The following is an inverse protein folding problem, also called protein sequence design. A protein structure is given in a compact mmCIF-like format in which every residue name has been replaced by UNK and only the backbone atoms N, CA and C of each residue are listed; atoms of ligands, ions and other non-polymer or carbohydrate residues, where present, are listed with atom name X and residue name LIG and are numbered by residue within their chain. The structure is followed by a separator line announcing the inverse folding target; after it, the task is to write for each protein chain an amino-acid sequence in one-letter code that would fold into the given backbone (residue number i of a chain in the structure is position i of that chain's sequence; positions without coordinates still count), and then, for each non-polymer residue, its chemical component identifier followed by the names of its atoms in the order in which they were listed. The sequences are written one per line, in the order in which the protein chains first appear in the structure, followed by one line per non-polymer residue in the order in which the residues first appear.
data_IF_356169502180
#
_entry.id   IF_356169502180
#
_cell.length_a   1.000
_cell.length_b   1.000
_cell.length_c   1.000
_cell.angle_alpha   90.00
_cell.angle_beta   90.00
_cell.angle_gamma   90.00
#
_symmetry.space_group_name_H-M   'P 1'
#
loop_
_entity.id
_entity.type
_entity.pdbx_description
1 polymer ?
#
# COMPACT_ATOMS: atom_id res chain seq x y z
N UNK A 1 14.47 -57.52 -31.06
CA UNK A 1 15.28 -56.60 -31.98
C UNK A 1 15.08 -55.71 -32.46
N UNK A 2 16.19 -54.58 -32.27
CA UNK A 2 16.18 -53.56 -33.15
C UNK A 2 16.12 -52.39 -32.51
N UNK A 3 16.15 -51.02 -32.22
CA UNK A 3 17.35 -49.45 -32.40
C UNK A 3 17.25 -49.09 -31.44
N UNK A 4 18.14 -48.64 -30.41
CA UNK A 4 19.29 -46.99 -30.59
C UNK A 4 18.58 -45.31 -31.16
N UNK A 5 18.77 -44.93 -30.08
CA UNK A 5 20.37 -43.98 -30.17
C UNK A 5 20.05 -43.27 -29.47
N UNK A 6 21.04 -42.77 -28.21
CA UNK A 6 21.86 -41.50 -27.88
C UNK A 6 21.26 -39.62 -27.57
N UNK A 7 21.95 -39.35 -26.42
CA UNK A 7 22.61 -38.47 -26.26
C UNK A 7 22.83 -37.97 -24.59
N UNK A 8 23.66 -38.22 -24.19
CA UNK A 8 25.08 -36.84 -23.99
C UNK A 8 25.34 -35.92 -23.08
N UNK A 9 26.45 -36.04 -22.32
CA UNK A 9 26.77 -34.87 -21.82
C UNK A 9 26.65 -34.53 -20.12
N UNK A 10 27.94 -34.03 -19.42
CA UNK A 10 29.59 -34.03 -19.72
C UNK A 10 30.25 -34.00 -18.51
N UNK A 11 31.13 -34.47 -18.19
CA UNK A 11 31.74 -34.16 -16.71
C UNK A 11 32.70 -32.67 -16.90
N UNK A 12 32.49 -32.20 -15.79
CA UNK A 12 34.02 -32.17 -15.55
C UNK A 12 33.93 -30.97 -14.11
N UNK A 13 35.45 -31.54 -13.06
CA UNK A 13 35.63 -30.09 -12.26
C UNK A 13 35.88 -30.46 -10.81
N UNK A 14 36.83 -31.32 -10.89
CA UNK A 14 37.38 -30.95 -9.25
C UNK A 14 37.88 -29.63 -8.21
N UNK A 15 37.33 -29.24 -7.54
CA UNK A 15 38.21 -28.88 -6.27
C UNK A 15 38.41 -29.30 -4.98
N UNK A 16 39.27 -29.65 -4.49
CA UNK A 16 39.84 -30.34 -3.21
C UNK A 16 40.24 -29.23 -1.87
N UNK A 17 39.55 -29.29 -1.21
CA UNK A 17 40.07 -28.58 0.57
C UNK A 17 39.13 -29.01 1.63
N UNK A 18 39.48 -30.30 2.13
CA UNK A 18 39.08 -30.98 3.39
C UNK A 18 40.08 -31.54 3.98
N UNK A 19 41.09 -30.74 4.74
CA UNK A 19 41.55 -30.87 6.25
C UNK A 19 41.70 -32.81 6.63
N UNK A 20 42.99 -32.92 6.47
CA UNK A 20 43.59 -34.03 6.86
C UNK A 20 43.51 -34.11 8.79
N UNK A 21 43.72 -35.03 9.33
CA UNK A 21 44.61 -35.61 10.34
C UNK A 21 43.00 -36.18 11.41
N UNK A 22 43.69 -37.81 11.30
CA UNK A 22 43.95 -38.78 12.87
C UNK A 22 42.72 -38.85 13.56
N UNK A 23 42.39 -40.21 13.52
CA UNK A 23 42.98 -41.07 15.25
C UNK A 23 42.53 -42.53 15.05
N UNK A 24 42.99 -43.54 14.89
CA UNK A 24 42.39 -44.95 14.87
C UNK A 24 43.07 -45.37 16.17
N UNK A 25 42.25 -46.23 16.41
CA UNK A 25 42.52 -48.04 17.10
C UNK A 25 41.24 -48.57 17.81
N UNK A 26 41.16 -49.65 17.68
CA UNK A 26 40.01 -50.59 18.12
C UNK A 26 39.75 -51.33 19.42
N UNK A 27 38.56 -51.64 19.72
CA UNK A 27 38.58 -52.84 20.54
C UNK A 27 37.71 -53.68 20.48
N UNK A 28 36.99 -55.43 20.55
CA UNK A 28 36.19 -56.42 20.03
C UNK A 28 35.28 -56.40 21.37
N UNK A 29 33.94 -56.93 20.79
CA UNK A 29 33.13 -57.29 22.14
C UNK A 29 31.75 -57.60 21.85
N UNK A 30 31.53 -59.19 21.27
CA UNK A 30 30.61 -59.47 21.02
C UNK A 30 28.92 -60.02 22.05
N UNK A 31 27.66 -60.03 21.68
CA UNK A 31 27.20 -60.92 22.03
C UNK A 31 25.18 -60.42 22.33
N UNK A 32 25.06 -61.48 21.05
CA UNK A 32 23.42 -62.15 21.64
C UNK A 32 22.20 -61.25 21.67
N UNK A 33 21.19 -61.33 20.49
CA UNK A 33 19.61 -61.74 20.37
C UNK A 33 19.16 -62.09 21.56
N UNK A 34 17.74 -62.34 21.73
CA UNK A 34 16.97 -62.59 20.81
C UNK A 34 15.36 -61.38 21.08
N UNK A 35 14.67 -61.94 19.84
CA UNK A 35 12.91 -62.02 19.94
C UNK A 35 12.00 -60.78 19.98
N UNK A 36 11.36 -61.07 19.11
CA UNK A 36 10.35 -61.11 18.27
C UNK A 36 9.01 -59.70 18.75
N UNK A 37 8.38 -58.93 18.01
CA UNK A 37 6.76 -58.51 17.42
C UNK A 37 6.73 -57.71 16.44
N UNK A 38 6.78 -58.23 15.07
CA UNK A 38 5.20 -58.42 14.68
C UNK A 38 4.71 -57.25 14.00
N UNK A 39 5.12 -57.08 12.89
CA UNK A 39 4.06 -55.81 12.28
C UNK A 39 3.58 -56.01 11.13
N UNK A 40 2.24 -56.24 10.65
CA UNK A 40 1.20 -56.86 9.63
C UNK A 40 1.18 -55.74 8.77
N UNK A 41 0.98 -55.80 7.68
CA UNK A 41 0.72 -55.00 6.24
C UNK A 41 -1.06 -54.31 6.51
N UNK A 42 -1.20 -53.73 6.00
CA UNK A 42 -2.11 -53.27 4.78
C UNK A 42 -2.04 -52.58 3.51
N UNK A 43 -2.17 -52.95 2.29
CA UNK A 43 -2.30 -52.20 0.75
C UNK A 43 -3.31 -51.40 0.89
N UNK A 44 -2.62 -49.98 -0.06
CA UNK A 44 -3.81 -49.20 -1.21
C UNK A 44 -3.62 -48.00 -1.04
N UNK A 45 -3.16 -47.43 -2.02
CA UNK A 45 -3.48 -45.86 -2.76
C UNK A 45 -4.52 -45.68 -3.86
N UNK A 46 -5.81 -45.37 -3.55
CA UNK A 46 -6.36 -44.86 -4.65
C UNK A 46 -6.14 -43.24 -5.28
N UNK A 47 -6.32 -43.39 -6.28
CA UNK A 47 -6.14 -41.72 -6.54
C UNK A 47 -7.65 -41.12 -7.05
N UNK A 48 -7.63 -40.15 -6.40
CA UNK A 48 -8.88 -38.94 -6.05
C UNK A 48 -8.83 -38.43 -7.53
N UNK A 49 -10.00 -38.50 -8.54
CA UNK A 49 -10.00 -37.58 -9.46
C UNK A 49 -10.97 -36.42 -9.36
N UNK A 50 -10.52 -35.13 -10.16
CA UNK A 50 -11.35 -34.17 -10.02
C UNK A 50 -12.33 -34.06 -11.20
N UNK A 51 -12.99 -33.73 -10.66
CA UNK A 51 -14.65 -33.23 -11.45
C UNK A 51 -15.29 -31.49 -11.16
N UNK A 52 -14.43 -30.98 -12.18
CA UNK A 52 -15.69 -29.77 -12.43
C UNK A 52 -15.86 -28.88 -13.56
N UNK A 53 -16.37 -28.48 -14.11
CA UNK A 53 -17.50 -28.27 -15.66
C UNK A 53 -16.74 -27.54 -16.64
N UNK A 54 -16.79 -27.22 -17.37
CA UNK A 54 -16.70 -26.25 -18.60
C UNK A 54 -17.81 -25.28 -18.97
N UNK A 55 -17.53 -24.18 -18.44
CA UNK A 55 -18.52 -23.03 -18.83
C UNK A 55 -18.22 -22.58 -20.48
N UNK A 56 -19.20 -21.98 -21.17
CA UNK A 56 -19.31 -21.71 -21.98
C UNK A 56 -18.58 -19.96 -22.62
N UNK A 57 -18.24 -19.87 -23.71
CA UNK A 57 -17.63 -18.61 -24.15
C UNK A 57 -18.38 -17.80 -24.33
N UNK A 58 -18.87 -16.32 -23.92
CA UNK A 58 -19.47 -15.69 -23.99
C UNK A 58 -18.87 -14.49 -25.44
N UNK A 59 -19.93 -14.50 -26.59
CA UNK A 59 -19.05 -14.07 -27.62
C UNK A 59 -19.25 -12.16 -27.26
N UNK A 60 -18.41 -11.22 -27.95
CA UNK A 60 -18.53 -9.83 -27.43
C UNK A 60 -19.23 -9.79 -28.58
N UNK A 61 -20.63 -8.26 -27.73
CA UNK A 61 -20.84 -7.43 -28.46
C UNK A 61 -20.58 -6.53 -28.62
N UNK A 62 -20.39 -6.50 -30.46
CA UNK A 62 -20.06 -5.33 -30.73
C UNK A 62 -21.62 -4.00 -30.88
N UNK A 63 -21.63 -2.83 -29.87
CA UNK A 63 -22.08 -1.74 -30.12
C UNK A 63 -22.05 -0.85 -31.32
N UNK A 64 -22.89 -1.04 -32.09
CA UNK A 64 -23.27 -0.24 -33.16
C UNK A 64 -23.53 1.07 -33.12
N UNK A 65 -22.66 1.59 -33.32
CA UNK A 65 -23.30 3.84 -32.77
C UNK A 65 -23.82 3.91 -34.48
N UNK A 66 -25.14 4.29 -34.27
CA UNK A 66 -25.37 5.30 -36.05
C UNK A 66 -24.80 6.17 -35.65
N UNK A 67 -24.43 6.43 -36.69
CA UNK A 67 -23.81 7.95 -37.59
C UNK A 67 -24.83 8.80 -37.52
N UNK A 68 -25.96 9.60 -37.30
CA UNK A 68 -26.74 10.49 -37.84
C UNK A 68 -26.21 11.44 -38.87
N UNK A 69 -25.67 11.48 -39.77
CA UNK A 69 -25.57 12.67 -40.58
C UNK A 69 -26.23 13.85 -40.91
N UNK A 70 -26.59 14.71 -39.59
CA UNK A 70 -26.58 16.18 -40.39
C UNK A 70 -26.34 16.69 -41.43
N UNK A 71 -27.82 16.65 -42.30
CA UNK A 71 -27.12 17.50 -43.69
C UNK A 71 -27.27 18.99 -43.41
N UNK A 72 -26.54 19.91 -43.02
CA UNK A 72 -26.72 21.55 -43.30
C UNK A 72 -26.69 21.49 -44.76
N UNK A 73 -28.64 22.22 -45.08
CA UNK A 73 -28.49 23.04 -45.96
C UNK A 73 -28.67 24.15 -46.10
N UNK A 74 -27.68 25.33 -46.03
CA UNK A 74 -27.59 26.29 -46.07
C UNK A 74 -28.85 27.48 -47.44
N UNK A 75 -29.59 27.94 -47.07
CA UNK A 75 -30.40 28.45 -47.65
C UNK A 75 -29.82 29.98 -47.28
N UNK A 76 -29.29 30.68 -48.25
CA UNK A 76 -29.02 32.25 -48.82
C UNK A 76 -30.24 32.60 -49.14
N UNK A 77 -31.27 34.02 -48.06
CA UNK A 77 -32.30 34.43 -48.39
C UNK A 77 -32.47 36.27 -48.03
N UNK A 78 -31.93 37.12 -48.83
CA UNK A 78 -31.80 38.08 -48.79
C UNK A 78 -32.92 38.38 -48.78
N UNK A 79 -33.87 39.55 -48.31
CA UNK A 79 -34.64 40.48 -48.74
C UNK A 79 -36.16 41.14 -47.52
N UNK A 80 -35.43 42.29 -47.00
CA UNK A 80 -36.63 43.42 -47.26
C UNK A 80 -37.85 43.44 -45.60
N UNK A 81 -37.39 44.12 -45.19
CA UNK A 81 -38.03 45.20 -44.77
C UNK A 81 -38.89 45.15 -43.39
N UNK A 82 -38.80 46.05 -42.38
CA UNK A 82 -39.45 46.51 -41.20
C UNK A 82 -39.22 46.65 -40.10
N UNK A 83 -38.88 47.48 -39.58
CA UNK A 83 -38.47 48.01 -37.66
C UNK A 83 -39.59 47.75 -37.03
N UNK A 84 -39.70 46.81 -36.42
CA UNK A 84 -40.28 46.77 -35.00
C UNK A 84 -39.53 45.66 -34.01
N UNK A 85 -39.03 47.47 -33.14
CA UNK A 85 -37.86 46.81 -32.17
C UNK A 85 -38.69 46.17 -30.74
N UNK A 86 -39.25 44.83 -31.21
CA UNK A 86 -39.51 43.86 -29.89
C UNK A 86 -38.34 43.64 -29.09
N UNK A 87 -38.45 44.18 -27.94
CA UNK A 87 -37.73 43.44 -27.09
C UNK A 87 -37.92 42.16 -26.83
N UNK A 88 -37.21 41.21 -27.52
CA UNK A 88 -37.21 39.93 -26.38
C UNK A 88 -36.40 40.10 -25.82
N UNK A 89 -36.80 40.02 -24.28
CA UNK A 89 -36.51 39.35 -23.28
C UNK A 89 -35.58 38.32 -23.45
N UNK A 90 -33.92 37.98 -23.23
CA UNK A 90 -33.39 37.00 -23.32
C UNK A 90 -34.11 36.68 -22.01
N UNK A 91 -35.12 35.18 -22.04
CA UNK A 91 -34.80 34.62 -20.99
C UNK A 91 -33.13 34.29 -20.48
N UNK A 92 -32.92 34.46 -19.31
CA UNK A 92 -31.51 33.89 -18.97
C UNK A 92 -31.85 32.73 -18.04
N UNK A 93 -31.63 32.07 -19.11
CA UNK A 93 -31.78 30.66 -18.21
C UNK A 93 -30.70 30.58 -17.29
N UNK A 94 -30.71 30.57 -15.81
CA UNK A 94 -29.56 30.33 -14.50
C UNK A 94 -29.25 29.40 -15.19
N UNK A 95 -27.86 30.27 -14.98
CA UNK A 95 -26.41 29.43 -15.25
C UNK A 95 -26.60 28.55 -13.73
N UNK A 96 -26.59 27.01 -14.72
CA UNK A 96 -26.52 26.23 -13.53
C UNK A 96 -25.20 26.44 -12.32
N UNK A 97 -25.75 26.23 -11.21
CA UNK A 97 -24.27 26.85 -9.80
C UNK A 97 -23.33 25.39 -10.28
N UNK A 98 -21.76 25.80 -10.21
CA UNK A 98 -20.87 24.95 -10.46
C UNK A 98 -21.38 23.63 -9.29
N UNK A 99 -21.02 22.56 -9.86
CA UNK A 99 -21.13 21.55 -8.61
C UNK A 99 -19.82 21.56 -7.89
N UNK A 100 -19.95 21.03 -6.29
CA UNK A 100 -19.12 21.01 -5.47
C UNK A 100 -17.83 20.52 -5.99
N UNK A 101 -16.52 21.19 -6.32
CA UNK A 101 -15.00 20.63 -6.41
C UNK A 101 -14.86 19.37 -4.98
N UNK A 102 -14.13 18.16 -5.08
CA UNK A 102 -14.24 17.48 -4.12
C UNK A 102 -12.96 17.92 -3.61
N UNK A 103 -12.80 18.13 -2.13
CA UNK A 103 -11.50 18.45 -1.37
C UNK A 103 -10.21 17.10 -1.98
N UNK A 104 -9.62 18.28 -2.57
CA UNK A 104 -7.92 17.05 -2.49
C UNK A 104 -6.65 17.77 -1.83
N UNK A 105 -6.09 17.46 -1.29
CA UNK A 105 -4.55 17.40 -0.69
C UNK A 105 -3.62 16.16 -1.38
N UNK A 106 -2.44 17.13 -1.93
CA UNK A 106 -1.41 16.91 -2.29
C UNK A 106 -0.01 16.49 -1.25
N UNK A 107 0.60 15.90 -0.70
CA UNK A 107 1.44 14.95 0.21
C UNK A 107 2.94 15.11 -0.79
N UNK A 108 4.17 15.68 -0.35
CA UNK A 108 5.56 15.54 -0.49
C UNK A 108 5.93 14.60 0.49
N UNK A 109 6.13 13.67 0.19
CA UNK A 109 6.95 12.24 0.74
C UNK A 109 8.68 12.59 0.85
N UNK A 110 9.10 12.96 2.17
CA UNK A 110 10.52 12.97 2.25
C UNK A 110 11.17 11.83 3.06
N UNK A 111 12.50 11.30 2.41
CA UNK A 111 13.41 10.31 3.22
C UNK A 111 14.11 11.05 4.39
N UNK A 112 14.73 9.93 4.81
CA UNK A 112 15.40 10.05 6.44
C UNK A 112 16.62 11.18 5.97
N UNK A 113 16.26 11.81 4.88
CA UNK A 113 17.69 12.89 4.93
C UNK A 113 17.14 13.87 4.09
N UNK A 114 15.52 13.77 4.25
CA UNK A 114 14.71 15.05 3.92
C UNK A 114 14.43 15.33 2.88
N UNK A 115 15.17 14.77 1.91
CA UNK A 115 14.69 14.86 0.24
C UNK A 115 13.38 14.06 0.18
N UNK A 116 13.01 14.74 -0.78
CA UNK A 116 11.32 14.39 -1.67
C UNK A 116 11.39 13.29 -2.67
N UNK A 117 11.08 12.12 -2.11
CA UNK A 117 10.94 10.68 -2.88
C UNK A 117 9.68 10.82 -3.58
N UNK A 118 8.60 11.33 -3.20
CA UNK A 118 7.51 10.80 -3.77
C UNK A 118 6.24 12.12 -3.33
N UNK A 119 5.49 11.63 -3.83
CA UNK A 119 3.92 12.24 -3.95
C UNK A 119 2.78 11.62 -2.89
N UNK A 120 1.55 11.51 -2.39
CA UNK A 120 0.42 11.43 -1.96
C UNK A 120 -0.50 11.77 -2.30
N UNK A 121 -1.50 11.51 -2.47
CA UNK A 121 -2.82 12.38 -2.74
C UNK A 121 -4.03 11.49 -2.36
N UNK A 122 -4.34 12.74 -1.77
CA UNK A 122 -6.15 12.73 -0.96
C UNK A 122 -7.29 13.42 -1.42
N UNK A 123 -8.10 12.33 -2.21
CA UNK A 123 -9.13 12.95 -2.40
C UNK A 123 -10.50 12.28 -2.12
N UNK A 124 -11.23 13.17 -1.52
CA UNK A 124 -12.49 13.22 -0.95
C UNK A 124 -13.85 13.03 -1.83
N UNK A 125 -14.12 12.25 -2.21
CA UNK A 125 -15.37 11.85 -3.07
C UNK A 125 -16.82 12.22 -2.33
N UNK A 126 -17.75 12.73 -3.55
CA UNK A 126 -19.13 12.63 -2.47
C UNK A 126 -19.62 11.65 -1.83
N UNK A 127 -19.44 10.87 -1.89
CA UNK A 127 -20.09 9.40 -1.17
C UNK A 127 -18.87 9.22 0.50
N UNK A 128 -18.36 10.43 0.50
CA UNK A 128 -17.63 10.51 1.60
C UNK A 128 -16.27 9.70 1.92
N UNK A 129 -16.47 8.65 1.05
CA UNK A 129 -14.98 7.95 0.71
C UNK A 129 -13.40 9.02 0.63
N UNK A 130 -12.42 8.40 0.71
CA UNK A 130 -11.34 8.77 0.38
C UNK A 130 -10.36 8.09 -0.12
N UNK A 131 -10.44 8.56 -1.55
CA UNK A 131 -8.89 7.92 -2.31
C UNK A 131 -7.98 8.52 -2.08
N UNK A 132 -7.10 7.65 -1.67
CA UNK A 132 -5.63 8.11 -1.33
C UNK A 132 -4.84 7.18 -2.58
N UNK A 133 -3.60 7.76 -2.99
CA UNK A 133 -2.64 7.51 -4.70
C UNK A 133 -1.56 7.74 -3.82
N UNK A 134 -0.43 6.74 -3.76
CA UNK A 134 0.91 6.72 -3.60
C UNK A 134 1.76 6.55 -4.28
N UNK A 135 2.85 7.52 -4.86
CA UNK A 135 4.19 7.21 -5.74
C UNK A 135 5.27 7.64 -5.12
N UNK A 136 6.68 6.63 -5.07
CA UNK A 136 7.49 6.71 -4.29
C UNK A 136 8.71 6.14 -5.03
N UNK A 137 9.82 6.60 -4.70
CA UNK A 137 11.12 6.16 -4.76
C UNK A 137 12.07 5.89 -4.06
N UNK A 138 13.05 4.83 -4.08
CA UNK A 138 14.14 4.81 -3.10
C UNK A 138 13.81 3.85 -2.00
N UNK A 139 12.66 3.06 -2.12
CA UNK A 139 12.42 2.11 -1.25
C UNK A 139 13.25 0.65 -1.08
N UNK A 140 13.56 0.20 -0.31
CA UNK A 140 14.14 -1.39 -0.77
C UNK A 140 13.17 -2.51 -1.46
N UNK A 141 13.73 -3.24 -2.10
CA UNK A 141 12.49 -3.97 -2.95
C UNK A 141 11.66 -5.00 -2.26
N UNK A 142 10.54 -4.86 -2.14
CA UNK A 142 9.55 -5.79 -1.37
C UNK A 142 8.15 -4.69 -0.54
N UNK A 143 7.48 -5.21 0.06
CA UNK A 143 6.04 -4.85 1.07
C UNK A 143 6.50 -4.19 2.24
N UNK A 144 6.07 -3.09 1.84
CA UNK A 144 6.13 -1.82 3.70
C UNK A 144 4.90 -1.45 3.81
N UNK A 145 4.92 -1.38 4.97
CA UNK A 145 3.62 -1.11 5.76
C UNK A 145 3.43 0.33 5.27
N UNK A 146 2.29 0.97 5.47
CA UNK A 146 2.12 2.26 5.17
C UNK A 146 0.63 2.47 6.37
N UNK A 147 0.81 3.27 6.46
CA UNK A 147 -0.52 4.02 7.39
C UNK A 147 -0.54 5.73 7.45
N UNK A 148 -1.62 6.18 7.98
CA UNK A 148 -1.87 7.43 8.46
C UNK A 148 -2.00 7.71 9.97
N UNK A 149 -0.78 8.36 10.43
CA UNK A 149 -0.58 8.78 11.53
C UNK A 149 -0.81 10.36 11.96
N UNK A 150 -1.07 10.23 13.53
CA UNK A 150 -2.13 11.20 14.26
C UNK A 150 -1.42 12.64 14.86
N UNK A 151 -0.14 12.58 14.20
CA UNK A 151 0.24 13.85 14.25
C UNK A 151 1.14 14.49 13.36
N UNK A 152 0.72 15.68 12.73
CA UNK A 152 1.32 16.32 11.67
C UNK A 152 2.73 16.81 11.58
N UNK A 153 3.55 16.08 11.56
CA UNK A 153 4.99 16.27 12.29
C UNK A 153 6.52 14.96 11.96
N UNK A 154 7.02 15.58 10.28
CA UNK A 154 7.83 14.51 9.80
C UNK A 154 8.87 14.87 10.42
N UNK A 155 9.69 14.77 11.93
CA UNK A 155 11.15 15.23 12.01
C UNK A 155 11.88 13.81 12.10
N UNK A 156 12.51 13.62 11.17
CA UNK A 156 14.02 12.79 10.64
C UNK A 156 15.01 12.51 11.98
N UNK A 157 15.41 13.75 12.44
CA UNK A 157 16.39 14.15 13.31
C UNK A 157 16.14 13.64 14.82
N UNK A 158 15.16 12.34 15.12
CA UNK A 158 15.25 12.07 16.54
C UNK A 158 15.87 10.68 16.48
N UNK A 159 15.94 9.80 17.65
CA UNK A 159 16.95 9.27 18.20
C UNK A 159 16.19 7.93 17.23
N UNK A 160 14.91 7.82 17.20
CA UNK A 160 13.97 7.05 15.91
C UNK A 160 13.21 7.75 15.02
N UNK A 161 13.85 8.39 13.76
CA UNK A 161 13.47 8.80 12.93
C UNK A 161 11.78 8.72 12.49
N UNK A 162 10.82 9.97 12.43
CA UNK A 162 9.97 10.22 12.04
C UNK A 162 8.56 10.05 12.95
N UNK A 163 9.10 9.89 14.63
CA UNK A 163 8.52 9.28 16.01
C UNK A 163 7.95 10.41 16.07
N UNK A 164 7.67 12.01 15.64
CA UNK A 164 7.28 12.54 16.50
C UNK A 164 5.78 12.56 15.28
N UNK A 165 5.49 11.99 14.58
CA UNK A 165 4.28 11.73 14.12
C UNK A 165 3.15 11.05 14.68
N UNK A 166 3.22 10.67 16.11
CA UNK A 166 2.42 9.66 16.99
C UNK A 166 2.35 8.29 16.37
N UNK A 167 1.52 7.78 16.87
CA UNK A 167 0.73 6.58 16.54
C UNK A 167 -0.10 6.58 15.42
N UNK A 168 -0.49 5.41 14.91
CA UNK A 168 -1.56 5.55 13.95
C UNK A 168 -2.94 6.02 13.93
N UNK A 169 -3.44 7.21 13.21
CA UNK A 169 -4.61 7.60 13.56
C UNK A 169 -5.55 6.93 13.77
N UNK A 170 -6.31 6.66 14.64
CA UNK A 170 -7.05 5.92 15.84
C UNK A 170 -8.33 6.60 16.78
N UNK A 171 -8.71 7.42 15.98
CA UNK A 171 -10.35 7.82 16.67
C UNK A 171 -11.24 6.85 17.26
N UNK A 172 -11.22 5.89 16.83
CA UNK A 172 -12.05 4.88 17.43
C UNK A 172 -11.43 3.91 18.75
N UNK A 173 -10.29 3.91 18.54
CA UNK A 173 -9.73 3.71 19.53
C UNK A 173 -9.31 1.67 19.47
N UNK A 174 -9.74 1.04 18.58
CA UNK A 174 -9.34 -0.06 18.22
C UNK A 174 -8.49 -0.77 17.99
N UNK A 175 -7.69 -1.83 17.82
CA UNK A 175 -6.43 -2.37 17.22
C UNK A 175 -6.03 -2.43 16.29
N UNK A 176 -5.13 -2.33 15.59
CA UNK A 176 -4.45 -2.63 15.00
C UNK A 176 -5.21 -3.74 13.43
N UNK A 177 -5.19 -3.29 12.50
CA UNK A 177 -5.62 -4.67 11.85
C UNK A 177 -5.74 -4.13 9.90
N UNK A 178 -6.02 -5.29 9.19
CA UNK A 178 -5.90 -5.11 7.68
C UNK A 178 -6.69 -3.68 7.28
N UNK A 179 -5.98 -3.09 6.18
CA UNK A 179 -7.07 -2.13 5.58
C UNK A 179 -8.02 -2.25 5.06
N UNK A 180 -9.08 -0.92 4.59
CA UNK A 180 -10.40 -1.06 4.66
C UNK A 180 -11.35 -1.54 3.60
N UNK A 181 -10.48 -1.32 2.30
CA UNK A 181 -10.51 -2.17 1.05
C UNK A 181 -9.43 -2.67 0.25
N UNK A 182 -9.50 -4.31 -0.21
CA UNK A 182 -8.06 -4.53 -0.80
C UNK A 182 -7.99 -3.66 -1.93
N UNK A 183 -6.56 -3.46 -2.02
CA UNK A 183 -6.13 -2.56 -3.37
C UNK A 183 -5.93 -3.47 -4.63
N UNK A 184 -7.46 -4.12 -5.27
CA UNK A 184 -7.44 -4.81 -6.28
C UNK A 184 -6.95 -4.74 -7.59
N UNK A 185 -5.95 -5.71 -8.37
CA UNK A 185 -6.20 -6.05 -9.81
C UNK A 185 -6.82 -7.11 -10.15
N UNK A 186 -7.48 -7.93 -9.35
CA UNK A 186 -8.12 -9.20 -8.90
C UNK A 186 -9.24 -9.78 -8.15
N UNK A 187 -9.13 -8.60 -7.29
CA UNK A 187 -10.99 -8.85 -6.45
C UNK A 187 -10.45 -9.52 -5.02
N UNK A 188 -9.37 -10.43 -4.80
CA UNK A 188 -8.80 -11.27 -3.61
C UNK A 188 -7.92 -10.75 -2.33
N UNK A 189 -8.87 -9.99 -1.38
CA UNK A 189 -8.33 -10.07 -0.24
C UNK A 189 -7.12 -10.60 -0.31
N UNK A 190 -6.15 -10.64 1.01
CA UNK A 190 -4.77 -12.09 0.90
C UNK A 190 -5.93 -12.68 2.13
N UNK A 191 -6.02 -14.31 2.34
CA UNK A 191 -6.70 -15.11 2.37
C UNK A 191 -6.63 -15.30 4.31
N UNK A 192 -6.37 -14.15 4.62
CA UNK A 192 -6.49 -14.03 6.16
C UNK A 192 -7.26 -12.53 6.69
N UNK A 193 -8.02 -12.14 5.80
CA UNK A 193 -8.96 -10.91 6.03
C UNK A 193 -10.34 -11.16 6.31
N UNK A 194 -10.94 -10.80 7.81
CA UNK A 194 -12.08 -10.84 8.62
C UNK A 194 -11.87 -9.28 8.40
N UNK A 195 -13.28 -9.20 7.44
CA UNK A 195 -14.37 -8.03 8.14
C UNK A 195 -14.03 -6.37 8.04
N UNK A 196 -14.37 -5.60 7.38
CA UNK A 196 -14.24 -4.38 7.01
C UNK A 196 -14.78 -3.50 8.48
N UNK A 197 -13.76 -3.62 9.54
CA UNK A 197 -14.20 -2.88 10.66
C UNK A 197 -13.20 -3.09 12.13
N UNK A 198 -12.21 -3.79 11.82
CA UNK A 198 -11.36 -4.09 12.93
C UNK A 198 -9.41 -3.50 13.20
N UNK A 199 -9.48 -2.38 12.07
CA UNK A 199 -8.37 -1.96 12.06
C UNK A 199 -8.06 -0.23 12.35
N UNK A 200 -7.14 0.07 12.74
CA UNK A 200 -7.45 1.84 13.02
C UNK A 200 -7.13 2.54 11.36
N UNK A 201 -7.83 3.85 11.80
CA UNK A 201 -8.48 4.78 10.66
C UNK A 201 -7.32 5.08 9.36
N UNK A 202 -5.97 4.52 9.73
CA UNK A 202 -4.99 5.33 9.32
C UNK A 202 -4.34 4.09 9.15
N UNK A 203 -4.66 2.88 9.13
CA UNK A 203 -4.72 1.55 8.50
C UNK A 203 -4.57 1.61 6.96
N UNK A 204 -3.98 1.56 5.98
CA UNK A 204 -3.68 1.56 4.81
C UNK A 204 -3.15 0.58 4.12
N UNK A 205 -2.34 -0.33 4.78
CA UNK A 205 -2.10 -2.05 4.55
C UNK A 205 -0.04 -1.79 3.59
N UNK A 206 -0.17 -2.44 2.76
CA UNK A 206 1.16 -2.59 2.33
C UNK A 206 1.37 -1.96 0.94
N UNK A 207 2.42 -0.84 0.67
CA UNK A 207 2.95 -0.75 -0.38
C UNK A 207 3.91 -1.38 -0.99
N UNK A 208 4.15 -1.62 -2.33
CA UNK A 208 4.95 -2.76 -3.02
C UNK A 208 6.11 -2.22 -3.97
N UNK A 209 7.13 -2.25 -3.41
CA UNK A 209 7.97 -1.48 -3.84
C UNK A 209 8.76 -2.72 -4.95
N UNK A 210 9.29 -2.29 -5.94
CA UNK A 210 10.08 -2.97 -7.03
C UNK A 210 11.08 -3.34 -6.92
N UNK A 211 11.86 -4.07 -7.73
CA UNK A 211 13.40 -4.68 -7.93
C UNK A 211 14.29 -2.67 -7.71
N UNK A 212 13.94 -1.78 -8.44
CA UNK A 212 14.35 -0.63 -8.53
C UNK A 212 14.00 0.52 -7.70
N UNK A 213 13.16 -0.07 -6.71
CA UNK A 213 13.02 0.95 -5.43
C UNK A 213 11.53 1.40 -5.86
N UNK A 214 10.93 1.19 -6.81
CA UNK A 214 9.41 2.31 -7.39
C UNK A 214 8.10 1.34 -6.90
N UNK A 215 7.57 2.33 -5.70
CA UNK A 215 6.21 1.87 -5.18
C UNK A 215 5.26 2.42 -5.49
N UNK A 216 4.18 1.50 -5.74
CA UNK A 216 3.00 2.70 -5.98
C UNK A 216 1.51 1.84 -5.14
N UNK A 217 0.59 2.91 -4.55
CA UNK A 217 0.19 2.60 -4.01
C UNK A 217 -1.87 3.14 -4.03
N UNK A 218 -2.80 2.23 -4.52
CA UNK A 218 -4.26 3.21 -4.21
C UNK A 218 -5.19 2.36 -3.77
N UNK A 219 -5.66 3.41 -2.78
CA UNK A 219 -6.65 2.21 -2.01
C UNK A 219 -7.73 3.69 -1.87
N UNK A 220 -9.06 3.34 -1.14
CA UNK A 220 -10.30 4.06 -1.12
C UNK A 220 -10.48 3.57 0.38
N UNK A 221 -11.01 4.41 1.17
CA UNK A 221 -11.27 4.09 2.60
C UNK A 221 -12.10 5.25 2.95
N UNK A 222 -13.37 4.92 4.29
CA UNK A 222 -14.30 5.66 4.67
C UNK A 222 -13.60 5.74 5.69
N UNK A 223 -12.52 5.90 6.31
CA UNK A 223 -12.45 5.35 7.99
C UNK A 223 -12.09 6.53 8.45
N UNK A 224 -11.37 7.66 7.31
CA UNK A 224 -11.17 9.28 7.76
C UNK A 224 -11.60 10.21 6.33
N UNK A 225 -11.95 11.16 7.05
CA UNK A 225 -12.23 12.19 5.90
C UNK A 225 -11.27 13.53 6.06
N UNK A 226 -11.35 14.35 5.02
CA UNK A 226 -10.31 15.57 4.79
C UNK A 226 -11.43 16.70 5.33
N UNK A 227 -12.12 16.56 5.34
CA UNK A 227 -13.04 18.14 5.67
C UNK A 227 -13.77 17.83 6.65
N UNK A 228 -14.20 18.46 7.72
CA UNK A 228 -14.55 18.52 8.67
C UNK A 228 -15.53 17.63 9.61
N UNK A 229 -15.42 17.42 10.53
CA UNK A 229 -15.82 15.85 11.10
C UNK A 229 -15.21 14.77 12.29
N UNK A 230 -15.97 14.36 12.83
CA UNK A 230 -15.38 13.41 14.15
C UNK A 230 -14.20 12.36 13.81
N UNK A 231 -14.07 12.31 12.46
CA UNK A 231 -12.72 11.49 12.22
C UNK A 231 -11.77 12.44 10.94
N UNK A 232 -12.30 13.44 11.07
CA UNK A 232 -11.07 14.52 9.92
C UNK A 232 -9.86 14.56 10.33
N UNK A 233 -8.95 14.66 9.61
CA UNK A 233 -7.36 14.41 9.10
C UNK A 233 -7.09 15.95 9.45
N UNK A 234 -7.99 17.21 9.50
CA UNK A 234 -7.16 18.37 10.07
C UNK A 234 -7.51 18.82 11.32
N UNK A 235 -7.19 18.02 12.26
CA UNK A 235 -7.44 18.00 13.87
C UNK A 235 -6.72 19.32 14.36
N UNK A 236 -6.38 19.49 15.55
CA UNK A 236 -5.20 20.36 16.55
C UNK A 236 -4.49 19.60 16.32
N UNK A 237 -3.61 18.44 16.34
CA UNK A 237 -2.29 18.10 16.57
C UNK A 237 -1.90 17.42 14.81
N UNK A 238 -2.96 17.91 13.75
CA UNK A 238 -2.84 17.50 12.28
C UNK A 238 -2.52 16.07 11.96
N UNK A 239 -1.94 15.37 11.10
CA UNK A 239 -1.97 14.19 10.32
C UNK A 239 -1.06 13.90 9.23
N UNK A 240 0.26 12.83 9.67
CA UNK A 240 1.01 12.14 8.57
C UNK A 240 0.85 11.32 8.02
N UNK A 241 0.97 10.65 6.89
CA UNK A 241 1.20 9.30 6.06
C UNK A 241 2.83 9.25 6.76
N UNK A 242 3.22 8.18 6.55
CA UNK A 242 4.19 7.40 6.79
C UNK A 242 4.47 5.77 6.28
N UNK A 243 5.62 5.31 5.78
CA UNK A 243 5.88 4.13 5.05
C UNK A 243 6.94 3.69 5.98
N UNK A 244 6.74 2.51 6.32
CA UNK A 244 7.59 1.30 7.23
C UNK A 244 8.51 0.92 6.20
N UNK A 245 9.64 0.39 7.19
CA UNK A 245 11.10 -0.30 6.67
C UNK A 245 10.62 -1.97 6.22
N UNK A 246 9.43 -2.16 6.58
CA UNK A 246 9.00 -3.76 6.26
C UNK A 246 7.31 -4.08 6.33
N UNK A 247 7.10 -4.85 5.93
CA UNK A 247 5.78 -5.50 5.48
C UNK A 247 4.79 -5.04 6.67
N UNK A 248 3.38 -4.76 6.60
CA UNK A 248 2.76 -4.85 7.75
C UNK A 248 1.74 -6.35 7.55
N UNK A 249 1.54 -6.96 8.75
CA UNK A 249 1.36 -8.35 9.14
C UNK A 249 -0.01 -8.21 9.35
N UNK A 250 -0.89 -7.00 9.21
CA UNK A 250 -2.39 -6.53 9.26
C UNK A 250 -3.22 -7.35 10.76
N UNK A 251 -2.40 -7.43 11.82
CA UNK A 251 -2.73 -8.14 12.87
C UNK A 251 -1.93 -7.20 14.07
N UNK A 252 -1.15 -7.32 14.07
CA UNK A 252 0.08 -7.04 15.35
C UNK A 252 0.09 -5.41 16.07
N UNK A 253 -0.56 -5.43 16.35
CA UNK A 253 -0.49 -4.26 17.91
C UNK A 253 1.01 -3.70 18.07
N UNK A 254 0.89 -2.32 18.03
CA UNK A 254 0.30 -0.81 18.08
C UNK A 254 0.37 -0.88 15.98
N UNK A 255 1.24 -1.19 15.26
CA UNK A 255 1.46 -1.04 13.92
C UNK A 255 1.73 -2.01 13.42
N UNK A 256 1.41 -3.31 13.33
CA UNK A 256 1.13 -4.28 12.02
C UNK A 256 3.02 -5.11 12.10
N UNK A 257 3.83 -4.92 13.05
CA UNK A 257 5.29 -5.30 12.66
C UNK A 257 5.98 -4.69 11.47
N UNK A 258 5.70 -3.33 11.51
CA UNK A 258 6.56 -2.93 10.01
C UNK A 258 7.69 -2.09 10.41
N UNK A 259 8.15 -2.51 11.53
CA UNK A 259 9.50 -1.60 11.70
C UNK A 259 9.63 -0.28 11.63
N UNK A 260 10.78 0.42 11.77
CA UNK A 260 11.03 1.69 11.74
C UNK A 260 10.56 2.27 10.54
N UNK A 261 10.34 3.40 10.62
CA UNK A 261 9.64 4.56 9.38
C UNK A 261 10.63 5.05 8.36
N UNK A 262 10.47 4.93 7.40
CA UNK A 262 11.55 5.29 6.31
C UNK A 262 11.44 6.47 5.47
N UNK A 263 9.90 6.85 5.27
CA UNK A 263 9.40 7.99 4.58
C UNK A 263 8.12 8.56 5.17
N UNK A 264 7.95 9.87 5.30
CA UNK A 264 6.76 10.63 6.06
C UNK A 264 6.58 12.06 5.31
N UNK A 265 5.05 12.30 5.18
CA UNK A 265 4.56 13.59 4.83
C UNK A 265 3.72 13.87 5.23
N UNK A 266 3.53 14.96 5.64
CA UNK A 266 2.55 15.88 6.45
C UNK A 266 1.43 16.10 5.60
N UNK A 267 0.31 15.64 5.98
CA UNK A 267 -1.16 15.86 5.65
C UNK A 267 -1.73 16.98 6.26
N UNK A 268 -1.73 17.19 7.50
CA UNK A 268 -1.97 18.55 7.72
C UNK A 268 -1.25 18.95 9.11
N UNK A 269 -0.60 20.11 9.31
CA UNK A 269 0.49 20.73 10.00
C UNK A 269 0.09 20.58 11.55
N UNK A 270 0.87 20.01 12.28
CA UNK A 270 0.15 20.11 13.77
C UNK A 270 0.09 21.95 14.15
N UNK A 271 -1.08 22.21 14.55
CA UNK A 271 -0.97 23.58 15.06
C UNK A 271 -0.21 24.09 16.51
N UNK A 272 -0.03 22.99 17.02
CA UNK A 272 0.53 23.08 18.62
C UNK A 272 2.18 22.79 17.91
N UNK A 273 2.82 24.08 18.43
CA UNK A 273 3.55 25.13 18.68
C UNK A 273 5.45 23.69 19.31
N UNK A 274 5.92 22.92 18.50
CA UNK A 274 6.69 22.16 18.71
C UNK A 274 7.43 22.77 19.41
N UNK A 275 7.62 22.19 20.90
CA UNK A 275 8.55 22.55 21.68
C UNK A 275 9.96 21.86 20.95
N UNK A 276 10.37 23.13 21.19
CA UNK A 276 11.59 23.30 20.51
C UNK A 276 12.41 22.77 21.66
N UNK A 277 13.47 21.86 21.01
CA UNK A 277 14.31 21.12 21.99
C UNK A 277 15.36 22.24 22.63
N UNK A 278 14.96 22.25 24.16
CA UNK A 278 15.49 23.36 24.97
C UNK A 278 17.20 23.00 24.67
N UNK A 279 17.67 24.14 23.52
CA UNK A 279 19.13 23.83 23.61
C UNK A 279 20.08 23.42 25.23
N UNK A 280 20.18 22.72 25.37
CA UNK A 280 20.77 22.51 26.98
C UNK A 280 22.00 23.40 26.44
N UNK A 281 21.70 24.43 27.79
CA UNK A 281 22.85 26.02 27.55
C UNK A 281 23.95 24.85 28.42
N UNK A 282 25.35 24.95 27.60
CA UNK A 282 26.08 25.01 28.25
C UNK A 282 26.36 25.29 29.71
N UNK A 283 26.83 24.25 30.97
CA UNK A 283 26.64 24.84 31.94
C UNK A 283 28.28 25.60 31.89
N UNK A 284 27.67 27.10 32.82
CA UNK A 284 28.85 27.98 32.90
C UNK A 284 29.86 27.49 33.60
N UNK A 285 30.94 28.13 32.67
CA UNK A 285 32.49 27.48 33.32
C UNK A 285 32.49 28.34 34.76
N UNK A 286 32.87 27.32 35.32
CA UNK A 286 33.06 27.69 37.13
C UNK A 286 34.53 28.45 37.33
N UNK A 287 34.62 29.73 37.49
CA UNK A 287 35.44 30.70 37.89
C UNK A 287 36.34 29.88 38.95
N UNK A 288 37.30 29.82 38.73
CA UNK A 288 38.28 29.36 39.89
C UNK A 288 38.93 30.21 40.61
N UNK A 289 38.90 29.40 41.97
CA UNK A 289 39.30 30.19 43.35
C UNK A 289 40.52 31.01 43.44
N UNK A 290 40.26 31.95 43.95
CA UNK A 290 41.74 33.09 43.77
C UNK A 290 42.55 32.53 45.31
#
# INVERSE_FOLDING_TARGET
MARSVDARCDEAWFDSSMIGAFDPSPMVGVLRCPAAVGCGGATDPSPVEPSHPIYAEGTPMKRTIPIVAALVVAVVGLLGGGALVGSRAQDATPAASPAPVPPLIQVALQDLNGQEVGVASFIEETDGTVAVAVTVEGLVAGEHGIHVHAVGDCNAATAEAFTTAGGHYNPAGVAHGAPPFPAEDDGTPPAATPVVGDGHAGDLGNIVASETGSGRLRIVTDRFTLSAGEASLDDEDGSAIVIHAQADDYQTDPGGNSGGRVVCGVIYPSAIPVATPEVATAPAAATPPA
#
